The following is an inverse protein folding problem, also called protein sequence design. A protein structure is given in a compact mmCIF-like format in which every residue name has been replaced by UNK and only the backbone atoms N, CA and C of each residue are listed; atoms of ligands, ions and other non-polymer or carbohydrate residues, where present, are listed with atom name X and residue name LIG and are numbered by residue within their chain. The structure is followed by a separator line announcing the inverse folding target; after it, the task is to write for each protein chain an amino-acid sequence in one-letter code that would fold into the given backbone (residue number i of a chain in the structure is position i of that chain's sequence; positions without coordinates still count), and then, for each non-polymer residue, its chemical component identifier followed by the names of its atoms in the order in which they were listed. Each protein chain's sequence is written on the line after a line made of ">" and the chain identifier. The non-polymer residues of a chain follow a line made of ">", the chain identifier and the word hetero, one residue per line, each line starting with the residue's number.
data_IF_729050501374
#
_entry.id   IF_729050501374
#
_cell.length_a   1.000
_cell.length_b   1.000
_cell.length_c   1.000
_cell.angle_alpha   90.00
_cell.angle_beta   90.00
_cell.angle_gamma   90.00
#
_symmetry.space_group_name_H-M   'P 1'
#
loop_
_entity.id
_entity.type
_entity.pdbx_description
1 polymer ?
#
# COMPACT_ATOMS: atom_id res chain seq x y z
N UNK A 1 10.03 6.58 9.68
CA UNK A 1 8.96 7.50 9.20
C UNK A 1 9.46 8.85 9.74
N UNK A 2 9.23 9.49 10.99
CA UNK A 2 9.46 10.49 11.70
C UNK A 2 10.79 11.49 11.61
N UNK A 3 11.75 10.73 12.01
CA UNK A 3 12.93 11.16 11.44
C UNK A 3 13.12 11.77 9.46
N UNK A 4 12.65 10.95 9.15
CA UNK A 4 12.15 11.42 7.62
C UNK A 4 11.70 12.82 7.20
N UNK A 5 10.43 12.40 8.24
CA UNK A 5 9.34 13.72 7.80
C UNK A 5 10.38 15.02 8.60
N UNK A 6 10.98 14.55 9.63
CA UNK A 6 11.83 16.57 10.50
C UNK A 6 12.39 16.33 9.27
N UNK A 7 13.35 15.85 8.59
CA UNK A 7 14.22 16.49 6.96
C UNK A 7 13.87 17.06 6.26
N UNK A 8 11.81 16.93 5.88
CA UNK A 8 11.54 16.78 4.28
C UNK A 8 11.58 17.81 4.26
N UNK A 9 13.23 18.53 4.09
CA UNK A 9 13.08 19.82 3.36
C UNK A 9 14.38 19.78 3.13
N UNK A 10 14.92 19.11 3.11
CA UNK A 10 16.31 18.42 3.15
C UNK A 10 16.85 17.38 2.11
N UNK A 11 16.62 17.28 1.02
CA UNK A 11 16.71 16.16 0.00
C UNK A 11 17.71 14.78 0.20
N UNK A 12 19.13 15.23 0.65
CA UNK A 12 20.27 14.53 1.02
C UNK A 12 19.79 13.62 2.04
N UNK A 13 19.03 14.13 2.77
CA UNK A 13 19.00 13.45 4.11
C UNK A 13 17.30 12.97 4.40
N UNK A 14 16.58 13.66 3.98
CA UNK A 14 14.67 12.73 3.54
C UNK A 14 14.91 11.63 3.01
N UNK A 15 15.50 11.49 1.61
CA UNK A 15 15.99 10.82 0.52
C UNK A 15 16.28 9.11 1.07
N UNK A 16 17.60 9.14 1.67
CA UNK A 16 18.02 7.90 2.78
C UNK A 16 17.21 7.41 3.50
N UNK A 17 16.84 8.20 4.58
CA UNK A 17 15.78 7.78 5.75
C UNK A 17 14.72 7.67 5.38
N UNK A 18 13.54 8.09 4.19
CA UNK A 18 12.68 7.26 3.90
C UNK A 18 12.91 6.59 3.06
N UNK A 19 14.22 5.89 2.19
CA UNK A 19 14.42 4.73 1.96
C UNK A 19 14.66 3.91 3.04
N UNK A 20 15.37 4.11 3.48
CA UNK A 20 15.49 3.02 4.33
C UNK A 20 13.78 2.67 5.11
N UNK A 21 13.30 3.75 5.43
CA UNK A 21 12.00 3.46 5.66
C UNK A 21 11.19 2.33 5.00
N UNK A 22 11.04 2.75 4.07
CA UNK A 22 10.34 1.20 2.75
C UNK A 22 11.23 0.18 3.04
N UNK A 23 12.73 -0.08 3.33
CA UNK A 23 13.17 -1.11 3.42
C UNK A 23 12.88 -1.89 4.84
N UNK A 24 12.80 -1.50 5.67
CA UNK A 24 12.22 -1.83 6.92
C UNK A 24 11.47 -2.38 6.79
N UNK A 25 10.42 -1.94 6.18
CA UNK A 25 8.79 -2.31 5.99
C UNK A 25 8.79 -4.41 5.25
N UNK A 26 10.15 -4.32 4.18
CA UNK A 26 10.48 -5.80 3.49
C UNK A 26 11.30 -6.22 5.05
N UNK A 27 12.24 -5.91 5.83
CA UNK A 27 13.05 -6.55 7.44
C UNK A 27 11.87 -7.14 8.07
N UNK A 28 11.04 -6.06 8.57
CA UNK A 28 10.21 -6.72 9.83
C UNK A 28 9.44 -7.60 10.03
N UNK A 29 8.40 -8.22 8.84
CA UNK A 29 8.14 -9.24 8.25
C UNK A 29 8.92 -10.47 7.95
N UNK A 30 10.13 -10.24 6.94
CA UNK A 30 11.33 -11.11 6.98
C UNK A 30 11.69 -11.77 8.37
N UNK A 31 12.03 -10.90 9.75
CA UNK A 31 12.78 -10.97 11.06
C UNK A 31 11.27 -11.60 11.66
N UNK A 32 10.06 -11.01 11.67
CA UNK A 32 9.34 -11.84 12.17
C UNK A 32 9.03 -13.46 11.95
N UNK A 33 9.36 -13.47 10.94
CA UNK A 33 9.00 -15.29 10.31
C UNK A 33 10.42 -15.79 10.72
N UNK A 34 11.54 -15.68 10.95
CA UNK A 34 12.57 -15.97 10.98
C UNK A 34 12.99 -16.03 12.52
N UNK A 35 12.64 -15.54 13.17
CA UNK A 35 12.05 -15.41 14.53
C UNK A 35 11.41 -16.23 15.34
N UNK A 36 10.25 -16.57 14.83
CA UNK A 36 9.10 -16.94 14.59
C UNK A 36 7.96 -16.14 16.11
N UNK A 37 7.60 -14.97 15.83
CA UNK A 37 7.71 -13.66 16.11
C UNK A 37 6.73 -12.46 15.30
N UNK A 38 6.11 -13.40 14.41
CA UNK A 38 4.63 -12.76 14.01
C UNK A 38 3.26 -12.83 14.87
N UNK A 39 3.08 -11.39 14.91
CA UNK A 39 1.56 -11.13 15.87
C UNK A 39 0.81 -10.68 15.16
N UNK A 40 -0.65 -10.87 15.46
CA UNK A 40 -1.63 -9.82 15.03
C UNK A 40 -1.55 -8.20 14.81
N UNK A 41 -1.17 -8.34 15.95
CA UNK A 41 -0.63 -6.43 16.36
C UNK A 41 0.43 -6.12 15.06
N UNK A 42 1.66 -6.57 15.06
CA UNK A 42 2.41 -6.16 14.28
C UNK A 42 2.28 -6.48 13.04
N UNK A 43 1.51 -7.21 12.37
CA UNK A 43 0.88 -7.06 11.07
C UNK A 43 0.20 -5.97 10.39
N UNK A 44 -0.59 -5.53 11.66
CA UNK A 44 -1.71 -4.00 12.08
C UNK A 44 -0.90 -3.01 11.55
N UNK A 45 0.59 -2.90 13.04
CA UNK A 45 0.93 -1.97 12.95
C UNK A 45 2.03 -1.49 11.40
N UNK A 46 2.28 -2.37 11.18
CA UNK A 46 3.13 -2.62 9.87
C UNK A 46 2.56 -1.66 9.01
N UNK A 47 1.29 -2.06 8.54
CA UNK A 47 0.17 -1.36 7.13
C UNK A 47 -0.30 0.17 7.82
N UNK A 48 -0.31 0.01 9.34
CA UNK A 48 -0.42 1.79 9.93
C UNK A 48 0.49 2.55 9.07
N UNK A 49 1.61 2.56 9.84
CA UNK A 49 3.34 3.10 10.00
C UNK A 49 3.13 3.70 8.77
N UNK A 50 3.14 2.23 7.48
CA UNK A 50 3.06 2.81 5.75
C UNK A 50 1.87 3.29 5.71
N UNK A 51 1.03 3.62 5.69
CA UNK A 51 0.07 4.53 5.37
C UNK A 51 0.16 5.73 6.03
N UNK A 52 0.35 5.89 7.22
CA UNK A 52 0.99 7.05 7.59
C UNK A 52 2.69 7.89 6.65
N UNK A 53 3.11 7.20 6.63
CA UNK A 53 4.33 7.34 6.10
C UNK A 53 3.87 7.35 4.25
N UNK A 54 2.96 7.01 3.44
CA UNK A 54 2.88 7.76 2.58
C UNK A 54 1.74 8.74 2.41
N UNK A 55 0.87 8.69 3.30
CA UNK A 55 -0.37 9.76 3.27
C UNK A 55 0.89 11.49 3.66
N UNK A 56 1.65 11.31 4.59
CA UNK A 56 2.10 12.36 4.95
C UNK A 56 2.90 12.55 3.22
N UNK A 57 3.56 11.91 2.50
CA UNK A 57 4.16 12.34 1.71
C UNK A 57 3.53 12.79 0.09
N UNK A 58 2.56 11.84 -0.07
CA UNK A 58 1.84 12.82 -0.80
C UNK A 58 0.86 13.87 -0.66
N UNK A 59 0.68 13.65 0.60
CA UNK A 59 -0.09 15.41 1.53
C UNK A 59 0.81 16.06 1.24
N UNK A 60 2.83 16.07 1.13
CA UNK A 60 3.50 17.06 0.64
C UNK A 60 3.91 17.31 -0.78
N UNK A 61 3.44 16.43 -1.34
CA UNK A 61 3.82 16.51 -2.96
C UNK A 61 2.32 17.19 -4.07
N UNK A 62 1.08 16.61 -3.66
CA UNK A 62 0.14 17.55 -4.10
C UNK A 62 -1.03 17.85 -3.18
N UNK A 63 -1.35 18.93 -3.24
CA UNK A 63 -2.76 19.30 -2.54
C UNK A 63 -3.90 18.53 -2.32
N UNK A 64 -4.14 17.67 -3.36
CA UNK A 64 -4.85 16.65 -3.24
C UNK A 64 -4.28 15.28 -2.80
N UNK A 65 -2.95 15.23 -2.60
CA UNK A 65 -2.48 13.43 -2.24
C UNK A 65 -3.04 13.41 -1.16
N UNK A 66 -3.76 13.80 -0.13
CA UNK A 66 -4.69 13.04 0.56
C UNK A 66 -6.10 12.30 0.33
N UNK A 67 -5.72 12.55 -0.45
CA UNK A 67 -7.04 11.65 -1.57
C UNK A 67 -6.56 9.83 -1.33
N UNK A 68 -5.45 9.97 -1.75
CA UNK A 68 -4.57 8.94 -2.46
C UNK A 68 -4.45 8.00 -0.91
N UNK A 69 -4.20 8.52 0.41
CA UNK A 69 -3.97 8.17 1.47
C UNK A 69 -5.14 7.86 2.02
N UNK A 70 -6.36 8.18 1.79
CA UNK A 70 -8.07 8.10 2.25
C UNK A 70 -8.51 6.99 1.39
N UNK A 71 -8.08 6.81 0.42
CA UNK A 71 -8.07 5.28 -0.19
C UNK A 71 -7.29 4.14 -0.05
N UNK A 72 -5.65 4.54 0.74
CA UNK A 72 -5.30 3.62 1.33
C UNK A 72 -5.68 2.95 2.90
N UNK A 73 -6.19 3.65 3.68
CA UNK A 73 -6.96 3.45 4.38
C UNK A 73 -8.50 2.92 3.97
N UNK A 74 -9.11 3.60 3.24
CA UNK A 74 -10.74 2.72 3.42
C UNK A 74 -10.17 1.02 2.76
N UNK A 75 -9.29 0.72 2.15
CA UNK A 75 -8.74 -0.50 1.98
C UNK A 75 -8.24 -1.25 2.75
N UNK A 76 -7.60 -0.78 4.22
CA UNK A 76 -7.27 -1.11 5.39
C UNK A 76 -8.61 -2.02 5.97
N UNK A 77 -8.73 -0.43 5.76
CA UNK A 77 -10.29 -0.81 6.87
C UNK A 77 -11.23 -1.64 6.03
N UNK A 78 -11.62 -1.79 4.98
CA UNK A 78 -12.35 -2.85 4.47
C UNK A 78 -12.01 -4.36 4.15
N UNK A 79 -10.68 -4.54 4.31
CA UNK A 79 -10.11 -5.47 4.53
C UNK A 79 -9.63 -6.00 5.74
N UNK A 80 -9.15 -5.25 6.66
CA UNK A 80 -8.97 -5.68 8.14
C UNK A 80 -10.53 -6.49 8.86
N UNK A 81 -11.51 -4.91 8.50
CA UNK A 81 -12.63 -5.16 9.43
C UNK A 81 -13.42 -6.85 9.06
N UNK A 82 -13.43 -7.36 7.69
CA UNK A 82 -14.31 -8.27 7.08
C UNK A 82 -13.07 -9.17 6.95
N UNK A 83 -12.13 -9.49 7.45
CA UNK A 83 -11.61 -10.93 7.36
C UNK A 83 -10.09 -11.02 8.65
N UNK A 84 -9.83 -10.02 9.18
CA UNK A 84 -8.68 -10.40 9.73
C UNK A 84 -7.40 -10.71 9.20
N UNK A 85 -6.37 -11.73 10.23
CA UNK A 85 -5.37 -12.14 9.60
C UNK A 85 -5.56 -13.09 7.74
N UNK A 86 -6.55 -13.76 7.50
CA UNK A 86 -6.54 -14.35 6.33
C UNK A 86 -6.93 -13.54 5.43
N UNK A 87 -6.93 -12.29 5.47
CA UNK A 87 -7.79 -11.48 4.34
C UNK A 87 -7.12 -12.05 2.74
N UNK A 88 -5.77 -12.52 3.18
CA UNK A 88 -4.98 -12.64 1.60
C UNK A 88 -5.71 -14.00 1.07
N UNK A 89 -6.15 -15.07 1.89
CA UNK A 89 -6.64 -16.80 1.71
C UNK A 89 -8.62 -16.27 0.60
N UNK A 90 -8.45 -15.10 0.64
CA UNK A 90 -10.26 -14.98 -0.19
C UNK A 90 -10.03 -14.19 -0.94
N UNK A 91 -8.65 -14.10 -1.73
CA UNK A 91 -8.74 -13.91 -3.34
C UNK A 91 -8.87 -14.67 -4.24
N UNK A 92 -9.54 -16.46 -4.10
CA UNK A 92 -9.71 -17.14 -4.68
C UNK A 92 -10.68 -17.02 -5.59
N UNK A 93 -11.68 -16.30 -5.13
CA UNK A 93 -13.25 -15.80 -6.09
C UNK A 93 -13.01 -14.36 -6.27
N UNK A 94 -11.81 -13.43 -6.11
CA UNK A 94 -11.57 -12.12 -7.02
C UNK A 94 -11.73 -12.12 -8.51
N UNK A 95 -11.56 -11.91 -9.61
CA UNK A 95 -10.63 -11.48 -10.77
C UNK A 95 -9.69 -11.80 -11.29
N UNK A 96 -9.50 -12.23 -12.40
CA UNK A 96 -7.92 -13.40 -12.56
C UNK A 96 -7.17 -12.07 -12.33
N UNK A 97 -6.95 -10.71 -12.79
CA UNK A 97 -6.09 -9.86 -12.40
C UNK A 97 -5.67 -9.32 -11.26
N UNK A 98 -6.67 -9.42 -10.20
CA UNK A 98 -6.31 -9.40 -8.62
C UNK A 98 -5.63 -10.50 -8.30
N UNK A 99 -5.97 -11.59 -8.59
CA UNK A 99 -5.46 -13.04 -7.93
C UNK A 99 -3.73 -12.84 -8.43
N UNK A 100 -3.33 -12.66 -10.03
CA UNK A 100 -2.28 -12.29 -10.31
C UNK A 100 -1.54 -11.18 -9.79
N UNK A 101 -1.97 -10.07 -9.18
CA UNK A 101 -1.27 -9.38 -8.80
C UNK A 101 -1.11 -9.75 -7.25
N UNK A 102 -2.00 -10.40 -6.46
CA UNK A 102 -1.96 -10.87 -4.66
C UNK A 102 -1.14 -12.14 -4.90
N UNK A 103 -0.92 -12.98 -6.42
CA UNK A 103 -0.53 -13.94 -6.22
C UNK A 103 0.93 -14.09 -5.49
N UNK A 104 1.42 -15.29 -4.70
CA UNK A 104 2.50 -15.42 -3.71
C UNK A 104 2.70 -14.31 -2.71
N UNK A 105 1.51 -13.56 -2.59
CA UNK A 105 1.87 -12.24 -1.77
C UNK A 105 2.30 -11.13 -2.08
N UNK A 106 1.71 -10.66 -3.48
CA UNK A 106 2.99 -9.92 -4.32
C UNK A 106 4.28 -10.07 -4.92
N UNK A 107 4.82 -11.43 -4.47
CA UNK A 107 6.18 -12.22 -4.98
C UNK A 107 6.10 -12.40 -6.39
N UNK A 108 5.46 -12.11 -7.19
CA UNK A 108 5.30 -11.93 -8.60
C UNK A 108 5.69 -10.85 -9.09
N UNK A 109 6.41 -11.30 -10.26
CA UNK A 109 7.09 -9.67 -11.27
C UNK A 109 5.58 -8.70 -11.37
N UNK A 110 4.35 -9.24 -11.60
CA UNK A 110 3.58 -8.35 -11.23
C UNK A 110 3.29 -7.67 -10.17
N UNK A 111 3.19 -8.37 -9.12
CA UNK A 111 2.99 -7.88 -7.58
C UNK A 111 4.08 -6.66 -7.25
N UNK A 112 5.30 -7.44 -7.45
CA UNK A 112 6.31 -6.30 -7.37
C UNK A 112 6.63 -5.08 -8.20
N UNK A 113 6.36 -5.47 -9.22
CA UNK A 113 5.62 -3.71 -10.11
C UNK A 113 4.24 -2.65 -9.34
N UNK A 114 3.38 -3.40 -8.68
CA UNK A 114 2.17 -3.18 -7.67
C UNK A 114 3.12 -2.28 -6.56
N UNK A 115 3.60 -3.26 -5.99
CA UNK A 115 4.49 -2.84 -4.96
C UNK A 115 5.24 -1.74 -5.02
N UNK A 116 6.16 -1.53 -6.27
CA UNK A 116 6.94 -0.47 -6.70
C UNK A 116 6.34 1.04 -6.89
N UNK A 117 5.22 0.42 -7.48
CA UNK A 117 4.71 1.92 -7.33
C UNK A 117 4.05 2.29 -6.67
N UNK A 118 3.52 1.41 -5.73
CA UNK A 118 2.98 2.03 -4.23
C UNK A 118 3.60 2.69 -3.55
N UNK A 119 5.12 1.64 -3.09
CA UNK A 119 6.12 2.64 -1.97
C UNK A 119 6.86 3.47 -3.15
N UNK A 120 7.66 3.41 -4.41
CA UNK A 120 8.74 3.85 -4.83
C UNK A 120 8.15 5.13 -5.40
N UNK A 121 6.88 4.90 -5.90
CA UNK A 121 6.01 6.22 -6.58
C UNK A 121 6.55 7.92 -5.97
N UNK A 122 5.85 7.65 -4.34
CA UNK A 122 5.45 9.20 -4.01
C UNK A 122 7.43 9.45 -3.46
N UNK A 123 7.77 8.58 -3.28
CA UNK A 123 9.37 9.05 -3.05
C UNK A 123 10.38 9.74 -4.35
N UNK A 124 9.89 8.59 -5.58
CA UNK A 124 10.35 9.39 -6.90
C UNK A 124 9.85 10.76 -6.95
N UNK A 125 8.33 10.78 -6.78
CA UNK A 125 8.03 12.71 -7.31
C UNK A 125 8.83 13.07 -6.82
N UNK A 126 8.88 13.35 -4.82
CA UNK A 126 10.09 13.44 -4.19
C UNK A 126 11.33 14.18 -4.76
N UNK A 127 12.11 13.25 -5.31
CA UNK A 127 13.27 13.53 -6.05
C UNK A 127 13.06 14.53 -6.71
N UNK A 128 12.07 14.15 -7.87
CA UNK A 128 12.14 14.83 -9.17
C UNK A 128 11.70 16.40 -8.80
N UNK A 129 10.76 16.52 -7.70
CA UNK A 129 10.66 18.09 -7.46
C UNK A 129 11.61 18.71 -6.57
N UNK A 130 12.80 18.07 -5.83
CA UNK A 130 13.46 18.67 -4.85
C UNK A 130 14.78 17.97 -4.90
N UNK A 131 15.73 17.28 -5.96
CA UNK A 131 16.88 17.27 -5.37
C UNK A 131 17.96 16.09 -6.75
N UNK A 132 16.65 15.21 -7.43
CA UNK A 132 17.29 14.77 -8.22
C UNK A 132 17.56 14.76 -9.79
N UNK A 133 18.21 15.93 -10.32
CA UNK A 133 18.12 16.16 -11.76
C UNK A 133 19.09 15.19 -12.71
N UNK A 134 17.91 13.86 -12.86
CA UNK A 134 18.31 13.09 -13.77
C UNK A 134 18.29 12.94 -15.22
N UNK A 135 18.50 13.05 -15.90
CA UNK A 135 18.23 12.82 -17.76
C UNK A 135 16.81 12.53 -17.49
N UNK A 136 16.37 13.58 -18.79
CA UNK A 136 14.72 13.54 -18.92
C UNK A 136 14.74 12.24 -19.07
N UNK A 137 14.69 11.25 -20.18
CA UNK A 137 14.45 10.20 -20.19
C UNK A 137 14.27 9.14 -19.27
N UNK A 138 15.07 9.37 -18.11
CA UNK A 138 15.52 8.19 -17.15
C UNK A 138 13.94 8.99 -16.50
N UNK A 139 13.97 10.04 -15.99
CA UNK A 139 13.00 10.44 -15.15
C UNK A 139 11.58 9.93 -15.91
N UNK A 140 11.10 10.56 -17.52
CA UNK A 140 10.02 10.45 -17.96
C UNK A 140 9.82 8.56 -17.97
N UNK A 141 10.82 7.84 -18.31
CA UNK A 141 10.60 5.94 -17.99
C UNK A 141 10.08 5.31 -16.74
N UNK A 142 10.79 5.92 -15.47
CA UNK A 142 10.94 5.70 -14.07
C UNK A 142 9.65 6.33 -13.82
N UNK A 143 9.40 7.32 -13.80
CA UNK A 143 7.66 8.08 -13.51
C UNK A 143 6.79 7.31 -14.18
N UNK A 144 7.14 6.74 -15.53
CA UNK A 144 5.83 6.39 -16.31
C UNK A 144 5.57 4.84 -15.56
N UNK A 145 6.76 4.32 -15.41
CA UNK A 145 6.51 2.45 -15.25
C UNK A 145 5.96 2.46 -13.36
N UNK A 146 6.48 3.58 -12.54
CA UNK A 146 5.83 3.72 -11.14
C UNK A 146 4.44 4.16 -11.02
N UNK A 147 3.91 5.19 -11.82
CA UNK A 147 2.70 5.62 -12.27
C UNK A 147 1.85 4.41 -12.74
N UNK A 148 1.53 3.48 -13.67
CA UNK A 148 1.23 2.23 -14.05
C UNK A 148 1.11 1.18 -13.44
N UNK A 149 2.38 0.96 -12.55
CA UNK A 149 1.92 0.49 -11.02
C UNK A 149 1.18 0.72 -10.04
N UNK A 150 1.18 1.93 -9.40
CA UNK A 150 0.43 2.67 -8.78
C UNK A 150 -1.18 2.50 -9.15
N UNK A 151 -1.48 2.54 -10.50
CA UNK A 151 -2.45 2.67 -11.11
C UNK A 151 -3.32 1.14 -11.10
N UNK A 152 -2.58 0.18 -11.40
CA UNK A 152 -3.22 -1.13 -11.27
C UNK A 152 -3.40 -1.14 -9.50
N UNK A 153 -2.32 -0.57 -8.39
CA UNK A 153 -2.39 -0.75 -7.44
C UNK A 153 -3.72 -0.33 -6.76
N UNK A 154 -4.24 0.73 -7.59
CA UNK A 154 -5.22 1.38 -7.50
C UNK A 154 -6.86 0.41 -8.23
N UNK A 155 -6.67 0.15 -8.82
CA UNK A 155 -7.31 -0.96 -9.13
C UNK A 155 -7.83 -2.02 -8.73
N UNK A 156 -6.62 -2.48 -7.93
CA UNK A 156 -7.12 -3.29 -6.82
C UNK A 156 -7.45 -3.14 -5.67
N UNK A 157 -6.93 -2.06 -5.15
CA UNK A 157 -7.81 -1.35 -4.02
C UNK A 157 -9.09 -0.99 -4.32
N UNK A 158 -10.00 -0.32 -5.32
CA UNK A 158 -11.03 -0.14 -5.98
C UNK A 158 -12.16 -1.15 -5.48
N UNK A 159 -11.73 -2.58 -6.52
CA UNK A 159 -11.96 -4.02 -6.00
C UNK A 159 -12.09 -4.17 -4.79
N UNK A 160 -11.44 -3.99 -3.66
CA UNK A 160 -11.41 -4.18 -2.44
C UNK A 160 -12.34 -3.86 -1.66
N UNK A 161 -12.52 -2.15 -1.99
CA UNK A 161 -13.62 -1.42 -1.32
C UNK A 161 -14.81 -2.37 -1.64
N UNK A 162 -14.76 -1.60 -3.09
CA UNK A 162 -16.07 -2.41 -4.10
C UNK A 162 -17.05 -3.61 -3.21
N UNK A 163 -15.90 -4.73 -3.32
CA UNK A 163 -16.57 -5.96 -2.69
C UNK A 163 -16.83 -5.56 -1.20
N UNK A 164 -16.20 -5.10 -0.83
CA UNK A 164 -17.06 -4.93 1.02
C UNK A 164 -18.07 -3.98 1.17
N UNK A 165 -17.84 -3.03 0.17
CA UNK A 165 -19.76 -2.28 0.06
C UNK A 165 -20.48 -3.19 -0.49
N UNK A 166 -20.08 -4.12 -1.40
CA UNK A 166 -20.91 -5.44 -1.75
C UNK A 166 -21.92 -5.99 -0.83
N UNK A 167 -20.57 -6.98 0.58
CA UNK A 167 -21.24 -7.44 1.63
C UNK A 167 -22.08 -6.57 2.71
N UNK A 168 -21.27 -5.51 2.30
CA UNK A 168 -22.44 -4.59 3.69
C UNK A 168 -23.88 -4.56 3.12
N UNK A 169 -24.02 -4.32 1.78
CA UNK A 169 -25.56 -3.50 1.07
C UNK A 169 -26.34 -5.73 0.75
N UNK A 170 -25.69 -6.54 0.91
CA UNK A 170 -25.86 -7.72 0.38
C UNK A 170 -27.29 -8.02 1.53
N UNK A 171 -28.67 -7.96 1.68
CA UNK A 171 -29.42 -7.92 2.79
C UNK A 171 -29.02 -9.18 3.69
N UNK A 172 -29.55 -9.28 5.12
CA UNK A 172 -29.28 -10.40 5.48
C UNK A 172 -30.89 -10.87 5.05
N UNK A 173 -30.69 -11.66 4.53
CA UNK A 173 -32.04 -12.71 4.85
C UNK A 173 -32.57 -12.85 5.81
N UNK A 174 -33.85 -12.41 6.27
CA UNK A 174 -34.65 -12.25 7.52
C UNK A 174 -35.01 -13.56 8.12
N UNK A 175 -33.91 -14.78 7.87
CA UNK A 175 -34.08 -16.31 8.41
C UNK A 175 -33.58 -16.26 9.55
N UNK A 176 -32.11 -15.26 9.79
CA UNK A 176 -32.06 -15.72 11.14
C UNK A 176 -32.18 -14.73 12.32
N UNK A 177 -33.40 -14.35 12.35
CA UNK A 177 -34.43 -13.75 13.56
C UNK A 177 -34.75 -14.72 13.86
N UNK A 178 -35.51 -15.90 14.01
CA UNK A 178 -36.01 -17.34 14.16
C UNK A 178 -35.10 -17.96 15.52
N UNK A 179 -33.75 -17.99 15.87
CA UNK A 179 -32.97 -18.84 16.50
C UNK A 179 -32.29 -18.16 17.64
N UNK A 180 -32.93 -17.08 18.38
CA UNK A 180 -32.71 -16.25 19.37
C UNK A 180 -33.20 -16.76 20.73
#
# INVERSE_FOLDING_TARGET
>A
VFAAWAASETPSVFVPLYSVFIALDGVDGWLARRLDQSSRFGAWLDVVVDNVGRGMLWSRLFKWGWLVSTVEWCVFVCNHNARGDHWKDSFAASPRFVQAVMANGFRTPLGLWVVSGLHCLPLWLYMHHKGLQLPVWIQGLGTFLLVTGRLLALSVEMWCIWTHVKYLTSDETPENKKSQ
#
